data_IF_222824590566
#
_entry.id   IF_222824590566
#
_cell.length_a   1.000
_cell.length_b   1.000
_cell.length_c   1.000
_cell.angle_alpha   90.00
_cell.angle_beta   90.00
_cell.angle_gamma   90.00
#
_symmetry.space_group_name_H-M   'P 1'
#
loop_
_entity.id
_entity.type
_entity.pdbx_description
1 polymer ?
#
# COMPACT_ATOMS: atom_id res chain seq x y z
N UNK A 1 5.47 1.29 18.27
CA UNK A 1 6.27 0.43 17.44
C UNK A 1 5.62 0.32 15.88
N UNK A 2 5.83 0.85 14.72
CA UNK A 2 5.44 0.59 13.86
C UNK A 2 6.80 -0.52 13.05
N UNK A 3 5.67 -1.52 12.12
CA UNK A 3 6.63 -2.66 11.04
C UNK A 3 6.65 -2.46 9.84
N UNK A 4 7.26 -2.20 9.52
CA UNK A 4 7.78 -2.37 7.43
C UNK A 4 8.12 -3.52 7.19
N UNK A 5 7.33 -3.94 5.88
CA UNK A 5 8.69 -5.41 5.32
C UNK A 5 8.50 -4.74 3.99
N UNK A 6 9.51 -4.91 2.94
CA UNK A 6 9.68 -4.86 1.82
C UNK A 6 9.67 -6.01 1.49
N UNK A 7 8.64 -6.27 0.32
CA UNK A 7 8.69 -7.77 -0.28
C UNK A 7 9.01 -7.75 -1.46
N UNK A 8 9.15 -9.08 -2.30
CA UNK A 8 9.20 -9.11 -3.53
C UNK A 8 8.26 -10.45 -3.88
N UNK A 9 6.86 -10.01 -4.95
CA UNK A 9 6.12 -10.83 -4.85
C UNK A 9 5.46 -11.48 -3.46
N UNK A 10 5.28 -12.72 -3.06
CA UNK A 10 5.18 -13.09 -1.40
C UNK A 10 6.21 -13.50 -0.73
N UNK A 11 7.33 -13.39 -1.02
CA UNK A 11 8.82 -13.33 -0.34
C UNK A 11 8.96 -12.15 0.25
N UNK A 12 9.28 -12.16 1.38
CA UNK A 12 9.54 -10.85 2.37
C UNK A 12 11.13 -11.45 2.60
N UNK A 13 11.40 -9.71 1.94
CA UNK A 13 13.11 -9.78 1.31
C UNK A 13 13.85 -8.74 3.37
N UNK A 14 13.43 -8.02 4.00
CA UNK A 14 13.74 -7.27 4.90
C UNK A 14 12.82 -6.69 5.77
N UNK A 15 12.64 -6.66 7.49
CA UNK A 15 11.73 -6.59 7.94
C UNK A 15 12.48 -5.40 8.87
N UNK A 16 11.49 -4.21 9.16
CA UNK A 16 12.41 -2.95 10.11
C UNK A 16 11.51 -2.79 11.04
N UNK A 17 11.69 -2.53 11.86
CA UNK A 17 10.56 -1.65 13.03
C UNK A 17 11.35 0.01 13.74
N UNK A 18 10.55 0.41 14.15
CA UNK A 18 11.45 1.73 14.96
C UNK A 18 9.87 2.34 15.88
N UNK A 19 10.26 3.04 16.52
CA UNK A 19 8.98 3.95 17.04
C UNK A 19 8.00 5.04 16.32
N UNK A 20 8.51 5.20 15.47
CA UNK A 20 8.06 6.05 14.47
C UNK A 20 7.84 5.16 12.52
N UNK A 21 6.98 5.39 12.05
CA UNK A 21 6.54 4.52 11.00
C UNK A 21 7.71 4.91 9.77
N UNK A 22 7.82 6.50 9.95
CA UNK A 22 8.72 7.16 8.62
C UNK A 22 10.14 6.57 8.96
N UNK A 23 10.54 6.45 10.39
CA UNK A 23 11.92 5.38 10.67
C UNK A 23 12.06 4.41 10.31
N UNK A 24 10.77 3.40 10.12
CA UNK A 24 10.68 2.41 9.73
C UNK A 24 10.88 2.24 8.28
N UNK A 25 10.41 3.18 7.34
CA UNK A 25 10.85 2.76 5.84
C UNK A 25 11.63 3.73 5.53
N UNK A 26 12.15 4.59 6.23
CA UNK A 26 13.55 4.76 6.10
C UNK A 26 15.11 3.82 6.28
N UNK A 27 14.77 3.15 7.33
CA UNK A 27 15.86 2.09 7.26
C UNK A 27 15.43 1.05 6.13
N UNK A 28 14.12 0.59 5.42
CA UNK A 28 14.00 -0.37 4.12
C UNK A 28 14.49 0.89 3.17
N UNK A 29 14.70 2.10 3.20
CA UNK A 29 15.31 2.53 1.71
C UNK A 29 16.52 2.98 1.95
N UNK A 30 17.13 2.96 3.30
CA UNK A 30 18.99 2.34 3.37
C UNK A 30 19.38 1.23 3.28
N UNK A 31 18.15 0.24 3.43
CA UNK A 31 18.61 -1.01 3.54
C UNK A 31 18.69 -1.74 1.83
N UNK A 32 18.00 -1.21 1.04
CA UNK A 32 17.44 -1.12 -0.15
C UNK A 32 18.55 -0.90 -1.09
N UNK A 33 19.30 0.66 -0.62
CA UNK A 33 20.30 1.25 -0.97
C UNK A 33 21.84 0.60 -0.78
N UNK A 34 22.13 0.02 0.21
CA UNK A 34 22.84 -0.90 0.60
C UNK A 34 23.12 -2.22 -0.29
N UNK A 35 21.94 -2.68 -0.06
CA UNK A 35 22.05 -4.17 -1.38
C UNK A 35 21.83 -3.69 -2.52
N UNK A 36 21.82 -3.05 -2.98
CA UNK A 36 21.48 -2.34 -4.27
C UNK A 36 20.19 -2.73 -5.37
N UNK A 37 19.33 -3.28 -4.28
CA UNK A 37 17.73 -3.88 -4.94
C UNK A 37 17.38 -2.93 -5.41
N UNK A 38 16.49 -3.51 -6.32
CA UNK A 38 15.64 -3.41 -7.55
C UNK A 38 14.53 -2.93 -6.65
N UNK A 39 13.98 -1.60 -7.46
CA UNK A 39 12.74 -0.89 -6.74
C UNK A 39 11.42 -1.57 -7.49
N UNK A 40 11.37 -1.47 -8.89
CA UNK A 40 10.37 -1.91 -9.83
C UNK A 40 9.39 -2.85 -9.54
N UNK A 41 9.90 -3.66 -8.86
CA UNK A 41 9.05 -5.27 -8.49
C UNK A 41 8.97 -5.38 -7.16
N UNK A 42 8.81 -4.67 -6.35
CA UNK A 42 8.67 -4.13 -4.72
C UNK A 42 7.11 -3.77 -4.08
N UNK A 43 6.83 -4.48 -2.88
CA UNK A 43 5.42 -4.13 -2.55
C UNK A 43 6.42 -3.51 -0.90
N UNK A 44 5.95 -2.33 -0.49
CA UNK A 44 5.90 -2.11 1.14
C UNK A 44 4.90 -2.32 1.68
N UNK A 45 5.01 -3.15 2.40
CA UNK A 45 3.56 -2.96 3.72
C UNK A 45 4.46 -2.46 5.07
N UNK A 46 3.67 -1.25 5.34
CA UNK A 46 3.63 -0.58 6.63
C UNK A 46 2.76 -0.95 7.98
N UNK A 47 2.92 -1.42 9.07
CA UNK A 47 1.64 -1.04 9.96
C UNK A 47 1.08 0.78 10.57
N UNK A 48 1.42 1.84 9.99
CA UNK A 48 1.86 2.67 10.09
C UNK A 48 0.42 3.38 9.35
N UNK A 49 0.36 4.61 9.49
CA UNK A 49 -1.27 5.07 8.30
C UNK A 49 -0.29 5.38 7.30
N UNK A 50 -1.23 5.46 6.21
CA UNK A 50 -0.76 5.98 4.87
C UNK A 50 -1.19 7.65 4.25
N UNK A 51 -0.34 8.49 5.38
CA UNK A 51 -0.32 9.77 5.17
C UNK A 51 0.52 10.36 3.44
N UNK A 52 0.21 11.48 2.88
CA UNK A 52 0.94 11.53 2.00
C UNK A 52 2.65 11.66 2.01
N UNK A 53 2.85 11.94 2.98
CA UNK A 53 4.61 12.01 3.44
C UNK A 53 4.81 10.10 3.01
N UNK A 54 4.01 8.98 3.93
CA UNK A 54 4.90 8.09 3.44
C UNK A 54 4.55 7.90 2.39
N UNK A 55 3.41 8.56 1.26
CA UNK A 55 3.25 8.06 -0.24
C UNK A 55 4.40 8.64 -1.15
N UNK A 56 4.90 9.98 -0.61
CA UNK A 56 6.18 10.74 -1.23
C UNK A 56 7.23 9.72 -0.92
N UNK A 57 7.44 9.31 -0.06
CA UNK A 57 9.14 8.53 0.30
C UNK A 57 9.26 7.06 -0.44
N UNK A 58 7.63 6.39 -0.30
CA UNK A 58 7.28 5.31 -1.14
C UNK A 58 7.79 5.54 -2.23
N UNK A 59 7.52 6.30 -3.14
CA UNK A 59 7.08 7.15 -4.76
C UNK A 59 9.02 7.78 -4.90
N UNK A 60 9.36 8.27 -3.93
CA UNK A 60 10.87 8.17 -4.05
C UNK A 60 11.34 7.14 -4.02
N UNK A 61 11.42 6.36 -3.59
CA UNK A 61 11.91 4.90 -3.50
C UNK A 61 11.97 4.45 -4.78
N UNK A 62 11.28 4.89 -5.77
CA UNK A 62 10.52 3.74 -6.94
C UNK A 62 9.43 2.50 -6.46
N UNK A 63 9.05 2.45 -5.71
CA UNK A 63 8.39 1.28 -4.90
C UNK A 63 6.69 1.19 -5.52
N UNK A 64 6.35 0.66 -6.54
CA UNK A 64 5.55 1.01 -6.89
C UNK A 64 4.20 0.54 -6.34
N UNK A 65 3.79 -0.33 -5.47
CA UNK A 65 2.82 -0.45 -4.49
C UNK A 65 3.08 -0.22 -2.70
N UNK A 66 2.25 -0.03 -2.42
CA UNK A 66 2.06 0.97 -0.86
C UNK A 66 0.99 -0.02 -0.52
N UNK A 67 1.10 -0.58 0.73
CA UNK A 67 0.12 -1.26 1.46
C UNK A 67 -0.06 -0.91 3.10
N UNK A 68 -1.05 -1.08 3.92
CA UNK A 68 -1.18 -0.57 5.47
C UNK A 68 -2.42 -1.60 5.89
N UNK A 69 -1.91 -2.23 7.13
CA UNK A 69 -3.24 -2.46 7.40
C UNK A 69 -3.96 -1.26 8.43
N UNK A 70 -3.78 0.13 8.39
CA UNK A 70 -4.28 0.78 8.74
C UNK A 70 -4.61 1.67 8.34
N UNK A 71 -5.15 2.86 8.71
CA UNK A 71 -6.14 4.19 7.94
C UNK A 71 -4.86 4.64 6.92
N UNK A 72 -5.83 5.31 6.07
CA UNK A 72 -5.09 6.69 4.98
C UNK A 72 -5.57 7.52 5.14
N UNK A 73 -5.14 8.52 4.88
CA UNK A 73 -6.08 10.13 4.46
C UNK A 73 -6.27 9.89 3.24
N UNK A 74 -7.44 11.47 2.93
CA UNK A 74 -8.13 11.18 1.47
C UNK A 74 -6.57 12.17 0.75
N UNK A 75 -5.88 13.01 1.27
CA UNK A 75 -4.85 13.49 -0.01
C UNK A 75 -3.90 12.35 0.17
N UNK A 76 -3.60 11.72 1.00
CA UNK A 76 -2.32 10.38 0.67
C UNK A 76 -3.00 9.51 -0.67
N UNK A 77 -3.82 9.19 -0.34
CA UNK A 77 -4.95 8.48 -1.73
C UNK A 77 -5.14 9.26 -2.99
N UNK A 78 -5.22 10.42 -2.58
CA UNK A 78 -5.08 11.12 -4.38
C UNK A 78 -3.91 11.66 -4.48
N UNK A 79 -3.15 11.98 -3.92
CA UNK A 79 -1.33 12.09 -4.22
C UNK A 79 -1.01 10.29 -5.48
N UNK A 80 -1.48 9.07 -4.21
CA UNK A 80 -0.74 8.05 -4.83
C UNK A 80 -1.11 7.31 -6.16
N UNK A 81 -2.43 8.42 -6.28
CA UNK A 81 -3.26 8.40 -8.23
C UNK A 81 -2.88 8.83 -8.67
N UNK A 82 -2.52 9.97 -8.77
CA UNK A 82 -1.44 11.02 -9.57
C UNK A 82 -0.38 10.83 -9.72
N UNK A 83 0.44 9.73 -8.47
CA UNK A 83 1.65 9.11 -8.81
C UNK A 83 1.62 7.66 -9.41
N UNK A 84 0.81 7.65 -9.57
CA UNK A 84 0.23 6.29 -10.43
C UNK A 84 1.14 4.75 -10.07
N UNK A 85 0.91 5.42 -8.59
CA UNK A 85 1.02 4.50 -7.43
C UNK A 85 -0.38 3.54 -7.57
N UNK A 86 0.02 1.99 -6.71
CA UNK A 86 -1.10 1.30 -5.97
C UNK A 86 -1.20 1.40 -4.79
N UNK A 87 -2.04 1.79 -4.05
CA UNK A 87 -2.20 2.41 -2.67
C UNK A 87 -3.46 1.18 -1.94
N UNK A 88 -2.73 0.51 -1.13
CA UNK A 88 -3.89 -0.57 -0.62
C UNK A 88 -3.80 -0.26 1.33
N UNK A 89 -5.24 0.46 1.91
CA UNK A 89 -5.40 0.25 3.24
C UNK A 89 -6.15 -0.26 3.66
N UNK A 90 -6.54 -0.24 5.42
CA UNK A 90 -7.35 -1.25 6.10
C UNK A 90 -7.02 -2.78 5.80
N UNK A 91 -5.96 -3.47 5.69
CA UNK A 91 -5.49 -4.39 5.43
C UNK A 91 -6.26 -5.67 6.18
N UNK A 92 -6.60 -6.44 6.25
CA UNK A 92 -6.98 -6.99 7.44
C UNK A 92 -7.95 -8.83 7.00
N UNK A 93 -6.89 -10.02 7.00
CA UNK A 93 -7.07 -11.15 6.66
C UNK A 93 -7.14 -11.18 4.87
N UNK A 94 -8.70 -11.19 4.29
CA UNK A 94 -9.15 -11.17 3.02
C UNK A 94 -9.47 -9.91 1.93
N UNK A 95 -9.67 -9.37 3.38
CA UNK A 95 -10.47 -8.04 3.16
C UNK A 95 -9.64 -6.79 3.06
N UNK A 96 -9.65 -5.79 1.92
CA UNK A 96 -8.77 -4.65 1.87
C UNK A 96 -9.33 -3.79 1.42
N UNK A 97 -8.64 -2.24 1.21
CA UNK A 97 -9.58 -0.98 0.31
C UNK A 97 -8.37 -0.86 -0.49
N UNK A 98 -8.89 -1.01 -1.92
CA UNK A 98 -7.87 -0.15 -2.54
C UNK A 98 -8.42 0.83 -3.34
N UNK A 99 -7.17 2.30 -2.72
CA UNK A 99 -7.66 3.07 -3.22
C UNK A 99 -7.08 3.96 -4.62
N UNK A 100 -6.02 3.15 -5.27
CA UNK A 100 -4.95 3.67 -6.69
C UNK A 100 -4.99 2.10 -6.97
N UNK A 101 -4.50 2.51 -8.20
CA UNK A 101 -3.69 1.31 -8.97
C UNK A 101 -4.35 -0.36 -9.11
N UNK A 102 -5.54 -0.27 -9.07
CA UNK A 102 -6.42 -1.58 -8.97
C UNK A 102 -5.92 -2.76 -10.19
N UNK A 103 -5.47 -1.63 -11.52
CA UNK A 103 -4.81 -2.56 -12.58
C UNK A 103 -3.75 -3.83 -12.32
N UNK A 104 -2.98 -3.48 -11.39
CA UNK A 104 -1.91 -4.24 -10.61
C UNK A 104 -2.15 -5.45 -10.08
N UNK A 105 -3.60 -5.55 -9.53
CA UNK A 105 -4.31 -6.27 -9.03
C UNK A 105 -4.64 -7.48 -9.48
N UNK A 106 -4.02 -9.17 -9.20
CA UNK A 106 -4.87 -9.77 -9.76
C UNK A 106 -5.62 -10.67 -8.39
N UNK A 107 -6.92 -10.65 -9.24
CA UNK A 107 -7.78 -11.17 -8.33
C UNK A 107 -7.98 -12.85 -8.43
N UNK A 108 -7.78 -13.35 -7.62
CA UNK A 108 -7.50 -15.01 -6.85
C UNK A 108 -8.54 -15.27 -6.17
N UNK A 109 -9.71 -15.20 -5.81
CA UNK A 109 -10.95 -15.15 -4.92
C UNK A 109 -11.96 -14.74 -5.89
N UNK A 110 -13.45 -15.85 -5.93
CA UNK A 110 -14.74 -15.01 -6.39
C UNK A 110 -15.33 -14.96 -5.02
N UNK A 111 -15.27 -13.63 -4.87
CA UNK A 111 -16.52 -12.95 -4.02
C UNK A 111 -17.85 -13.77 -3.86
N UNK A 112 -18.28 -14.28 -2.95
CA UNK A 112 -19.78 -14.89 -2.72
C UNK A 112 -20.48 -13.86 -2.58
N UNK A 113 -21.99 -13.82 -3.56
CA UNK A 113 -23.16 -12.88 -4.05
C UNK A 113 -23.50 -12.55 -2.07
N UNK A 114 -23.52 -12.68 -1.39
CA UNK A 114 -23.75 -12.17 0.01
C UNK A 114 -23.07 -11.33 0.39
N UNK A 115 -21.89 -10.70 -0.09
CA UNK A 115 -21.04 -9.50 0.40
C UNK A 115 -21.39 -8.62 -0.09
N UNK A 116 -21.96 -8.96 -1.51
CA UNK A 116 -22.05 -7.58 -2.27
C UNK A 116 -23.21 -5.96 -1.61
N UNK A 117 -23.96 -6.69 -0.23
CA UNK A 117 -24.84 -5.56 -0.18
C UNK A 117 -24.24 -4.56 1.05
N UNK A 118 -23.08 -4.63 1.62
CA UNK A 118 -22.42 -3.87 2.06
C UNK A 118 -21.88 -2.82 1.60
N UNK A 119 -21.41 -3.17 0.45
CA UNK A 119 -20.32 -2.04 -0.62
C UNK A 119 -21.16 -1.20 -1.48
N UNK A 120 -23.47 -1.42 -1.76
CA UNK A 120 -23.59 -0.71 -2.26
C UNK A 120 -23.71 0.79 -2.30
N UNK A 121 -23.06 1.27 -0.52
CA UNK A 121 -23.06 2.76 -0.63
C UNK A 121 -22.16 3.62 -1.17
N UNK A 122 -21.45 3.42 -1.89
CA UNK A 122 -20.28 4.11 -2.22
C UNK A 122 -19.88 3.41 -3.87
N UNK A 123 -20.86 3.94 -5.23
CA UNK A 123 -20.32 3.93 -6.18
C UNK A 123 -21.86 4.37 -6.96
N UNK A 124 -22.41 5.02 -7.14
CA UNK A 124 -23.36 6.22 -8.51
C UNK A 124 -22.23 7.21 -9.08
N UNK A 125 -22.32 6.58 -10.68
CA UNK A 125 -21.39 7.23 -11.84
C UNK A 125 -23.31 8.16 -11.79
N UNK A 126 -23.34 9.47 -11.82
CA UNK A 126 -24.29 9.93 -12.47
C UNK A 126 -23.66 10.32 -13.90
N UNK A 127 -24.27 9.72 -14.57
CA UNK A 127 -23.90 10.15 -16.24
C UNK A 127 -25.04 11.09 -16.91
N UNK A 128 -25.00 11.94 -16.88
CA UNK A 128 -25.75 13.16 -18.09
C UNK A 128 -25.66 12.28 -19.19
#
# INVERSE_FOLDING_TARGET
>A
MHGTVLCKDDVPLVYMEDVGRHNAVDKVAGWMHVNSECSEDKILYTTGRLTSEMVIKTALMGIPILVSRSGFTAWGADLAKDLGMTLIGRLRGKRFLCLSGSERLIWDVEVSQSEKTTTSNIIEPKSS
#
